data_IF_100931054383
#
_entry.id   IF_100931054383
#
_cell.length_a   1.000
_cell.length_b   1.000
_cell.length_c   1.000
_cell.angle_alpha   90.00
_cell.angle_beta   90.00
_cell.angle_gamma   90.00
#
_symmetry.space_group_name_H-M   'P 1'
#
loop_
_entity.id
_entity.type
_entity.pdbx_description
1 polymer ?
#
# COMPACT_ATOMS: atom_id res chain seq x y z
N UNK A 1 33.99 -0.46 1.67
CA UNK A 1 35.67 -1.75 1.93
C UNK A 1 35.64 -1.81 3.50
N UNK A 2 36.19 -2.99 3.88
CA UNK A 2 36.78 -3.28 5.18
C UNK A 2 38.26 -2.51 5.36
N UNK A 3 38.21 -1.98 6.60
CA UNK A 3 39.82 -1.39 6.36
C UNK A 3 40.47 -2.58 7.29
N UNK A 4 40.53 -3.74 7.94
CA UNK A 4 41.66 -4.63 8.54
C UNK A 4 41.23 -4.74 9.65
N UNK A 5 40.52 -3.76 10.20
CA UNK A 5 40.35 -3.48 11.71
C UNK A 5 39.38 -4.63 12.56
N UNK A 6 39.05 -4.83 13.35
CA UNK A 6 38.71 -5.71 14.37
C UNK A 6 37.31 -5.48 14.80
N UNK A 7 37.63 -3.80 14.68
CA UNK A 7 36.45 -3.34 15.52
C UNK A 7 35.60 -1.78 14.69
N UNK A 8 34.70 -1.59 14.50
CA UNK A 8 34.22 -0.06 14.04
C UNK A 8 33.31 -0.12 12.57
N UNK A 9 33.22 0.62 12.22
CA UNK A 9 31.99 1.00 11.02
C UNK A 9 32.44 0.46 10.03
N UNK A 10 33.49 0.22 9.53
CA UNK A 10 34.27 -0.21 8.24
C UNK A 10 35.53 -1.01 8.75
N UNK A 11 35.39 -2.08 9.68
CA UNK A 11 35.96 -3.61 10.06
C UNK A 11 35.68 -4.41 9.15
N UNK A 12 36.88 -5.45 9.52
CA UNK A 12 36.73 -6.80 8.49
C UNK A 12 37.79 -6.40 7.36
N UNK A 13 38.13 -7.94 6.76
CA UNK A 13 38.68 -7.75 5.66
C UNK A 13 38.40 -7.14 4.47
N UNK A 14 39.40 -6.51 3.40
CA UNK A 14 39.20 -5.57 2.44
C UNK A 14 38.47 -6.82 1.46
N UNK A 15 37.28 -7.29 1.26
CA UNK A 15 37.13 -8.23 -0.15
C UNK A 15 36.11 -7.10 -1.24
N UNK A 16 36.19 -7.82 -1.98
CA UNK A 16 35.35 -7.47 -3.74
C UNK A 16 34.17 -8.01 -3.51
N UNK A 17 33.35 -7.20 -2.79
CA UNK A 17 31.49 -8.02 -2.87
C UNK A 17 31.20 -8.43 -4.73
N UNK A 18 30.42 -9.22 -4.81
CA UNK A 18 29.70 -9.45 -5.97
C UNK A 18 28.77 -8.79 -5.76
N UNK A 19 28.36 -7.68 -6.60
CA UNK A 19 27.21 -6.88 -6.50
C UNK A 19 25.84 -7.24 -7.55
N UNK A 20 25.93 -8.59 -7.51
CA UNK A 20 24.62 -8.90 -8.19
C UNK A 20 23.53 -9.25 -7.48
N UNK A 21 22.32 -8.37 -7.48
CA UNK A 21 21.20 -8.42 -6.26
C UNK A 21 20.79 -9.59 -6.58
N UNK A 22 20.87 -10.24 -5.40
CA UNK A 22 19.77 -11.55 -5.45
C UNK A 22 17.97 -11.28 -5.87
N UNK A 23 17.54 -11.37 -6.69
CA UNK A 23 16.32 -11.43 -6.70
C UNK A 23 15.19 -11.83 -6.02
N UNK A 24 15.24 -11.14 -4.85
CA UNK A 24 14.25 -11.32 -3.44
C UNK A 24 12.75 -11.41 -3.69
N UNK A 25 12.08 -10.27 -4.64
CA UNK A 25 11.03 -10.30 -4.64
C UNK A 25 10.65 -10.06 -6.07
N UNK A 26 9.38 -10.62 -6.68
CA UNK A 26 9.20 -10.40 -8.08
C UNK A 26 8.13 -8.90 -8.00
N UNK A 27 8.15 -8.06 -9.13
CA UNK A 27 7.51 -7.13 -9.18
C UNK A 27 6.09 -7.52 -9.52
N UNK A 28 4.87 -6.84 -9.39
CA UNK A 28 3.52 -7.02 -9.66
C UNK A 28 3.53 -7.09 -11.26
N UNK A 29 3.14 -8.07 -11.71
CA UNK A 29 2.49 -8.37 -13.08
C UNK A 29 1.24 -7.40 -13.65
N UNK A 30 1.49 -7.05 -14.81
CA UNK A 30 0.20 -6.47 -15.57
C UNK A 30 -0.76 -7.60 -15.29
N UNK A 31 -0.81 -8.65 -15.49
CA UNK A 31 -1.58 -9.89 -15.36
C UNK A 31 -2.28 -9.79 -14.00
N UNK A 32 -1.60 -9.87 -12.73
CA UNK A 32 -1.86 -9.94 -11.21
C UNK A 32 -2.50 -8.73 -10.80
N UNK A 33 -2.21 -7.53 -11.65
CA UNK A 33 -3.15 -6.14 -11.39
C UNK A 33 -4.71 -6.37 -12.09
N UNK A 34 -4.89 -6.53 -12.89
CA UNK A 34 -5.77 -7.00 -13.44
C UNK A 34 -6.65 -7.94 -12.82
N UNK A 35 -6.20 -9.09 -12.74
CA UNK A 35 -6.91 -10.39 -11.81
C UNK A 35 -7.51 -9.39 -9.83
N UNK A 36 -6.53 -8.84 -9.70
CA UNK A 36 -6.95 -8.06 -8.61
C UNK A 36 -7.79 -7.04 -9.12
N UNK A 37 -8.29 -6.10 -9.80
CA UNK A 37 -9.13 -5.48 -9.94
C UNK A 37 -10.51 -6.13 -10.55
N UNK A 38 -10.50 -6.90 -11.32
CA UNK A 38 -11.77 -7.52 -11.48
C UNK A 38 -12.21 -8.93 -10.02
N UNK A 39 -11.48 -8.55 -9.44
CA UNK A 39 -11.99 -9.71 -7.95
C UNK A 39 -12.30 -8.52 -7.15
N UNK A 40 -12.32 -7.68 -7.05
CA UNK A 40 -12.60 -6.27 -5.77
C UNK A 40 -13.83 -5.81 -6.65
N UNK A 41 -14.01 -5.66 -7.83
CA UNK A 41 -15.37 -5.13 -8.41
C UNK A 41 -16.71 -6.37 -8.18
N UNK A 42 -15.97 -8.00 -8.22
CA UNK A 42 -17.21 -9.06 -8.09
C UNK A 42 -17.66 -8.81 -6.62
N UNK A 43 -16.35 -9.09 -5.43
CA UNK A 43 -16.54 -9.32 -4.33
C UNK A 43 -16.86 -8.15 -3.35
N UNK A 44 -16.62 -6.92 -3.49
CA UNK A 44 -16.56 -5.71 -2.83
C UNK A 44 -15.83 -5.23 -1.98
N UNK A 45 -16.21 -4.49 -1.06
CA UNK A 45 -15.37 -4.40 0.44
C UNK A 45 -15.95 -5.06 1.72
N UNK A 46 -15.45 -5.50 2.40
CA UNK A 46 -15.29 -6.35 3.46
C UNK A 46 -15.72 -5.26 4.78
N UNK A 47 -17.04 -5.48 5.39
CA UNK A 47 -17.61 -4.97 6.81
C UNK A 47 -16.51 -3.49 7.07
N UNK A 48 -15.20 -4.23 7.39
CA UNK A 48 -13.62 -3.13 8.02
C UNK A 48 -13.67 -2.09 7.38
N UNK A 49 -13.83 -2.41 6.26
CA UNK A 49 -13.36 -1.62 4.86
C UNK A 49 -14.31 -0.40 4.53
N UNK A 50 -15.95 -1.12 4.43
CA UNK A 50 -16.71 -0.05 4.57
C UNK A 50 -16.21 0.97 5.85
N UNK A 51 -16.33 0.48 6.65
CA UNK A 51 -16.40 1.59 8.32
C UNK A 51 -15.49 2.59 8.33
N UNK A 52 -13.77 1.88 7.60
CA UNK A 52 -12.57 2.64 7.12
C UNK A 52 -13.18 3.67 6.09
N UNK A 53 -13.50 3.54 5.35
CA UNK A 53 -13.76 4.30 4.27
C UNK A 53 -14.86 5.15 4.40
N UNK A 54 -16.03 5.24 5.48
CA UNK A 54 -16.89 5.90 6.24
C UNK A 54 -15.87 7.08 7.14
N UNK A 55 -15.09 6.34 7.91
CA UNK A 55 -14.13 7.52 8.84
C UNK A 55 -13.10 8.48 7.86
N UNK A 56 -12.90 8.25 6.40
CA UNK A 56 -11.91 8.88 5.83
C UNK A 56 -12.56 9.54 5.14
N UNK A 57 -14.06 9.39 4.96
CA UNK A 57 -15.25 10.01 3.91
C UNK A 57 -15.26 11.49 4.70
N UNK A 58 -15.17 11.23 6.24
CA UNK A 58 -15.38 12.21 7.65
C UNK A 58 -14.44 13.24 7.72
N UNK A 59 -13.32 12.47 6.76
CA UNK A 59 -11.81 13.02 7.44
C UNK A 59 -11.38 13.14 8.60
N UNK A 60 -11.93 11.71 9.15
CA UNK A 60 -10.93 11.36 10.13
C UNK A 60 -10.09 10.47 10.20
N UNK A 61 -8.70 10.40 9.81
CA UNK A 61 -7.37 9.66 9.38
C UNK A 61 -7.44 8.86 10.60
N UNK A 62 -6.50 9.63 11.53
CA UNK A 62 -6.35 9.28 13.05
C UNK A 62 -7.01 8.28 13.51
N UNK A 63 -8.54 8.10 13.84
CA UNK A 63 -9.20 7.24 14.00
C UNK A 63 -9.50 6.08 12.98
N UNK A 64 -9.31 6.26 11.67
CA UNK A 64 -9.53 5.29 10.66
C UNK A 64 -8.05 4.51 10.61
N UNK A 65 -6.79 5.11 11.27
CA UNK A 65 -5.58 4.48 11.39
C UNK A 65 -5.39 3.19 12.75
N UNK A 66 -6.45 3.99 13.71
CA UNK A 66 -6.74 3.36 15.27
C UNK A 66 -7.34 1.92 14.84
N UNK A 67 -8.63 2.50 14.25
CA UNK A 67 -9.28 0.95 13.75
C UNK A 67 -8.65 -0.15 12.88
N UNK A 68 -7.83 0.45 12.04
CA UNK A 68 -7.21 -0.08 10.89
C UNK A 68 -5.93 -1.30 11.61
N UNK A 69 -5.51 -0.59 12.75
CA UNK A 69 -4.26 -1.20 13.23
C UNK A 69 -5.34 -2.43 14.11
N UNK A 70 -6.29 -1.98 15.07
CA UNK A 70 -6.85 -3.22 15.56
C UNK A 70 -7.30 -4.03 14.65
N UNK A 71 -7.71 -3.72 13.85
CA UNK A 71 -8.10 -5.03 13.15
C UNK A 71 -7.22 -5.82 12.48
N UNK A 72 -5.60 -5.48 11.48
CA UNK A 72 -4.93 -5.65 11.10
C UNK A 72 -3.76 -6.10 12.08
N UNK A 73 -3.56 -5.63 13.46
CA UNK A 73 -2.80 -6.02 14.25
C UNK A 73 -1.70 -4.36 14.48
N UNK A 74 -0.79 -4.39 13.32
CA UNK A 74 0.49 -4.16 12.94
C UNK A 74 0.00 -2.22 12.88
N UNK A 75 1.02 -1.26 12.50
CA UNK A 75 0.86 0.03 12.56
C UNK A 75 1.41 -0.06 10.83
N UNK A 76 2.21 -0.70 10.60
CA UNK A 76 2.16 -0.64 8.90
C UNK A 76 1.38 -1.01 8.00
N UNK A 77 0.86 -2.28 8.50
CA UNK A 77 -0.86 -3.03 7.52
C UNK A 77 -1.70 -1.96 7.94
N UNK A 78 -1.80 -1.49 8.89
CA UNK A 78 -3.20 -0.26 9.40
C UNK A 78 -2.66 0.95 8.17
N UNK A 79 -1.39 1.27 7.91
CA UNK A 79 -1.17 2.52 6.93
C UNK A 79 -1.02 2.25 5.81
N UNK A 80 -0.68 1.23 5.20
CA UNK A 80 -1.21 0.42 4.03
C UNK A 80 -2.42 0.53 3.53
N UNK A 81 -3.24 0.03 4.44
CA UNK A 81 -4.76 -0.39 4.24
C UNK A 81 -5.51 1.23 3.92
N UNK A 82 -4.97 1.90 4.93
CA UNK A 82 -5.76 3.19 4.97
C UNK A 82 -5.23 3.66 3.79
N UNK A 83 -3.65 3.70 3.07
CA UNK A 83 -3.67 4.12 1.69
C UNK A 83 -4.39 3.76 0.49
N UNK A 84 -4.60 2.24 0.64
CA UNK A 84 -5.29 1.64 -0.17
C UNK A 84 -6.45 2.27 -0.24
N UNK A 85 -7.41 2.69 0.50
CA UNK A 85 -8.67 2.85 1.02
C UNK A 85 -8.78 4.46 0.56
N UNK A 86 -7.47 5.33 0.96
CA UNK A 86 -8.07 6.85 0.51
C UNK A 86 -7.85 6.93 -0.96
N UNK A 87 -6.91 6.17 -1.81
CA UNK A 87 -7.10 5.62 -3.32
C UNK A 87 -7.96 5.27 -3.70
N UNK A 88 -8.89 4.45 -3.60
CA UNK A 88 -10.18 3.79 -3.74
C UNK A 88 -11.13 5.18 -3.92
N UNK A 89 -11.18 5.96 -2.81
CA UNK A 89 -12.31 7.22 -2.56
C UNK A 89 -12.00 8.20 -3.49
N UNK A 90 -10.77 8.18 -4.10
CA UNK A 90 -10.14 9.46 -5.10
C UNK A 90 -10.31 8.91 -6.47
N UNK A 91 -10.20 7.49 -6.37
CA UNK A 91 -10.86 6.90 -7.81
C UNK A 91 -12.50 6.96 -7.82
N UNK A 92 -12.99 7.11 -7.05
CA UNK A 92 -14.36 6.92 -6.87
C UNK A 92 -14.87 8.30 -7.20
N UNK A 93 -14.61 9.27 -6.52
CA UNK A 93 -14.75 10.80 -6.38
C UNK A 93 -14.58 10.79 -8.15
N UNK A 94 -12.85 11.15 -8.58
CA UNK A 94 -13.04 11.21 -10.19
C UNK A 94 -13.75 10.61 -10.85
N UNK A 95 -14.60 9.14 -10.27
CA UNK A 95 -15.08 8.40 -11.85
C UNK A 95 -16.68 9.00 -11.50
N UNK A 96 -17.13 9.58 -10.19
CA UNK A 96 -18.60 10.27 -10.31
C UNK A 96 -18.47 11.39 -10.78
N UNK A 97 -17.29 12.03 -10.78
CA UNK A 97 -17.32 13.76 -11.88
C UNK A 97 -17.31 13.82 -13.01
N UNK A 98 -16.42 12.26 -13.98
CA UNK A 98 -16.63 12.36 -15.43
C UNK A 98 -18.24 11.63 -15.69
N UNK A 99 -18.61 10.97 -14.84
CA UNK A 99 -20.17 10.17 -14.96
C UNK A 99 -20.80 11.75 -15.23
N UNK A 100 -20.98 13.13 -14.19
CA UNK A 100 -21.68 13.67 -14.20
C UNK A 100 -21.46 14.40 -15.75
N UNK A 101 -20.25 15.08 -15.63
CA UNK A 101 -19.82 15.72 -16.73
C UNK A 101 -20.68 15.42 -18.52
N UNK A 102 -20.60 13.57 -18.53
CA UNK A 102 -21.58 12.92 -19.86
C UNK A 102 -22.56 13.00 -19.71
N UNK A 103 -23.47 13.28 -18.69
CA UNK A 103 -24.89 13.21 -18.58
C UNK A 103 -25.20 14.42 -18.85
N UNK A 104 -24.83 16.05 -18.70
CA UNK A 104 -25.47 17.13 -19.26
C UNK A 104 -24.33 17.30 -20.74
N UNK A 105 -24.04 16.45 -21.17
CA UNK A 105 -23.73 16.63 -22.72
C UNK A 105 -24.80 15.49 -23.84
#
# INVERSE_FOLDING_TARGET
MGRGVAVGLKKGFPVHRLSKPRQISRPISKTKMLVEDVTREAAGFSPYERHMMDLLRRGLDKKALKYAKKQLGTHKRGLAKREELSRVLEAIRVAHAHHAEHQEK
#
